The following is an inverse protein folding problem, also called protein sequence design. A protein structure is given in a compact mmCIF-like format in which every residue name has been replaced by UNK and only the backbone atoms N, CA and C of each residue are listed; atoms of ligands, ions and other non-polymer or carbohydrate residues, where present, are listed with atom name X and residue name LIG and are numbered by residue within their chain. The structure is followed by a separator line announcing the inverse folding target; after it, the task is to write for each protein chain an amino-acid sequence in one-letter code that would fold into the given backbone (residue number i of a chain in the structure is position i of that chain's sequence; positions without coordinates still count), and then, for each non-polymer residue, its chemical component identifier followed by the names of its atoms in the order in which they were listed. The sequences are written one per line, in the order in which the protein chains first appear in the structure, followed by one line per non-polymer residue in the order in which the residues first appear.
data_IF_365042823831
#
_entry.id   IF_365042823831
#
_cell.length_a   1.000
_cell.length_b   1.000
_cell.length_c   1.000
_cell.angle_alpha   90.00
_cell.angle_beta   90.00
_cell.angle_gamma   90.00
#
_symmetry.space_group_name_H-M   'P 1'
#
loop_
_entity.id
_entity.type
_entity.pdbx_description
1 polymer ?
#
# COMPACT_ATOMS: atom_id res chain seq x y z
N UNK A 1 21.18 -20.05 5.24
CA UNK A 1 21.19 -18.40 5.62
C UNK A 1 21.24 -18.16 7.06
N UNK A 2 21.33 -17.79 7.96
CA UNK A 2 20.34 -17.42 9.05
C UNK A 2 19.85 -16.27 8.42
N UNK A 3 18.79 -14.96 9.26
CA UNK A 3 17.89 -14.79 8.98
C UNK A 3 18.60 -13.17 9.05
N UNK A 4 18.67 -12.07 8.09
CA UNK A 4 19.42 -10.80 8.16
C UNK A 4 19.23 -10.34 10.15
N UNK A 5 19.96 -9.60 10.57
CA UNK A 5 20.02 -8.67 11.79
C UNK A 5 18.91 -7.17 11.42
N UNK A 6 18.05 -7.65 12.37
CA UNK A 6 16.85 -6.49 11.94
C UNK A 6 16.09 -5.86 13.27
N UNK A 7 15.38 -4.07 13.20
CA UNK A 7 15.39 -4.13 13.91
C UNK A 7 13.77 -4.69 14.97
N UNK A 8 14.07 -4.34 16.33
CA UNK A 8 12.25 -5.01 17.05
C UNK A 8 11.63 -4.02 16.90
N UNK A 9 10.56 -5.40 16.24
CA UNK A 9 9.18 -5.27 15.30
C UNK A 9 8.85 -4.42 16.39
N UNK A 10 8.53 -4.89 17.82
CA UNK A 10 7.55 -3.95 18.72
C UNK A 10 7.84 -2.41 19.13
N UNK A 11 9.37 -2.30 18.96
CA UNK A 11 9.68 -0.98 19.07
C UNK A 11 9.65 -0.37 17.74
N UNK A 12 10.10 -0.51 16.35
CA UNK A 12 9.50 0.05 15.07
C UNK A 12 7.88 0.43 15.30
N UNK A 13 6.70 -0.33 15.61
CA UNK A 13 5.82 -0.37 15.63
C UNK A 13 5.08 0.71 16.52
N UNK A 14 5.61 1.05 18.30
CA UNK A 14 5.56 2.00 19.06
C UNK A 14 5.95 3.19 18.73
N UNK A 15 7.07 3.07 17.93
CA UNK A 15 7.61 4.70 16.87
C UNK A 15 6.63 5.07 16.04
N UNK A 16 6.20 3.95 15.11
CA UNK A 16 5.59 4.61 14.01
C UNK A 16 3.98 4.76 14.56
N UNK A 17 3.28 4.28 15.53
CA UNK A 17 1.63 4.35 15.95
C UNK A 17 1.47 6.14 15.89
N UNK A 18 1.79 6.53 17.00
CA UNK A 18 1.29 8.25 16.69
C UNK A 18 1.25 8.72 15.11
N UNK A 19 1.98 8.16 14.06
CA UNK A 19 1.95 8.57 13.13
C UNK A 19 0.65 8.09 12.46
N UNK A 20 0.96 6.94 12.39
CA UNK A 20 -0.34 6.03 11.65
C UNK A 20 -2.04 6.41 12.15
N UNK A 21 -2.26 6.21 13.59
CA UNK A 21 -3.19 6.27 14.09
C UNK A 21 -3.71 7.82 14.36
N UNK A 22 -3.02 9.07 13.64
CA UNK A 22 -3.13 10.78 13.54
C UNK A 22 -4.15 10.52 12.50
N UNK A 23 -5.50 10.95 12.78
CA UNK A 23 -6.23 11.20 11.46
C UNK A 23 -5.70 12.51 10.96
N UNK A 24 -5.11 13.60 11.43
CA UNK A 24 -4.95 14.88 10.97
C UNK A 24 -3.80 14.43 9.50
N UNK A 25 -3.09 13.60 9.71
CA UNK A 25 -2.06 13.11 8.95
C UNK A 25 -2.73 12.29 7.83
N UNK A 26 -2.42 12.58 6.35
CA UNK A 26 -3.28 12.01 5.22
C UNK A 26 -1.91 11.26 5.07
N UNK A 27 -2.44 9.93 5.02
CA UNK A 27 -1.81 8.58 4.35
C UNK A 27 -2.37 8.22 2.94
N UNK A 28 -1.40 7.58 1.92
CA UNK A 28 -1.87 7.51 0.73
C UNK A 28 -1.27 5.69 1.01
N UNK A 29 -2.10 4.72 0.42
CA UNK A 29 -1.99 3.43 0.21
C UNK A 29 -1.98 2.80 -1.22
N UNK A 30 -1.54 1.33 -1.39
CA UNK A 30 -1.97 0.97 -2.57
C UNK A 30 -2.55 -0.28 -2.13
N UNK A 31 -3.82 -0.62 -2.24
CA UNK A 31 -4.52 -1.37 -1.47
C UNK A 31 -4.41 -1.22 0.00
N UNK A 32 -4.87 -0.39 0.45
CA UNK A 32 -4.83 0.30 2.23
C UNK A 32 -5.36 -0.44 3.35
N UNK A 33 -6.57 -1.27 2.47
CA UNK A 33 -7.18 -2.12 3.54
C UNK A 33 -6.37 -3.42 4.12
N UNK A 34 -5.89 -3.83 3.38
CA UNK A 34 -4.53 -4.93 3.68
C UNK A 34 -3.80 -4.29 4.41
N UNK A 35 -3.10 -3.51 4.50
CA UNK A 35 -2.23 -3.22 5.45
C UNK A 35 -2.53 -2.14 7.14
N UNK A 36 -3.98 -1.62 6.83
CA UNK A 36 -4.62 -1.57 7.63
C UNK A 36 -4.76 -2.73 8.56
N UNK A 37 -5.36 -3.78 8.08
CA UNK A 37 -5.66 -5.43 8.71
C UNK A 37 -4.45 -5.88 9.43
N UNK A 38 -3.19 -6.20 8.63
CA UNK A 38 -2.11 -6.59 9.28
C UNK A 38 -1.77 -5.76 10.36
N UNK A 39 -1.41 -4.16 10.54
CA UNK A 39 -1.37 -3.70 11.27
C UNK A 39 -1.79 -3.67 12.84
N UNK A 40 -3.08 -3.81 12.35
CA UNK A 40 -4.40 -4.19 13.31
C UNK A 40 -4.13 -5.07 13.98
N UNK A 41 -3.78 -6.28 13.39
CA UNK A 41 -3.26 -7.84 13.63
C UNK A 41 -1.85 -7.73 14.69
N UNK A 42 -1.27 -7.04 14.39
CA UNK A 42 0.45 -6.60 15.08
C UNK A 42 0.22 -7.21 16.31
N UNK A 43 1.60 -7.84 17.28
CA UNK A 43 1.65 -7.74 18.50
C UNK A 43 1.56 -6.38 19.05
N UNK A 44 1.54 -5.06 18.69
CA UNK A 44 1.38 -4.09 18.81
C UNK A 44 0.53 -3.49 17.94
N UNK A 45 -0.63 -3.51 18.02
CA UNK A 45 -1.91 -3.27 17.38
C UNK A 45 -2.05 -1.39 17.28
N UNK A 46 -1.84 -1.67 15.73
CA UNK A 46 -2.32 -0.10 15.58
C UNK A 46 -3.35 0.32 14.20
N UNK A 47 -4.48 0.81 14.88
CA UNK A 47 -5.20 1.25 14.48
C UNK A 47 -5.44 2.26 13.42
N UNK A 48 -4.76 2.24 12.37
CA UNK A 48 -4.34 3.12 11.21
C UNK A 48 -5.53 4.05 11.68
N UNK A 49 -5.53 5.46 10.86
CA UNK A 49 -6.37 6.65 10.58
C UNK A 49 -6.06 7.60 9.36
N UNK A 50 -6.50 8.32 9.24
CA UNK A 50 -6.19 9.58 7.84
C UNK A 50 -5.84 8.91 6.93
N UNK A 51 -6.34 7.58 6.41
CA UNK A 51 -6.42 7.06 4.92
C UNK A 51 -7.10 8.14 4.15
N UNK A 52 -6.56 8.98 3.52
CA UNK A 52 -7.10 9.81 2.10
C UNK A 52 -6.95 9.36 1.10
N UNK A 53 -6.19 8.59 0.93
CA UNK A 53 -6.14 8.25 -1.47
C UNK A 53 -5.64 6.58 -0.82
N UNK A 54 -6.02 6.02 -1.78
CA UNK A 54 -5.43 4.65 -2.14
C UNK A 54 -5.28 4.69 -3.79
N UNK A 55 -4.17 4.09 -4.35
CA UNK A 55 -3.61 4.00 -5.84
C UNK A 55 -4.78 3.63 -5.97
N UNK A 56 -5.18 1.85 -5.52
CA UNK A 56 -5.73 1.04 -6.47
C UNK A 56 -7.29 1.86 -6.73
N UNK A 57 -7.60 2.42 -5.60
CA UNK A 57 -9.48 2.81 -6.04
C UNK A 57 -9.26 4.09 -6.79
N UNK A 58 -8.09 4.64 -6.89
CA UNK A 58 -7.97 6.18 -7.22
C UNK A 58 -8.20 5.72 -9.17
N UNK A 59 -7.12 4.45 -9.16
CA UNK A 59 -7.10 3.87 -10.69
C UNK A 59 -8.32 3.19 -11.19
N UNK A 60 -9.08 2.28 -10.63
CA UNK A 60 -10.77 1.54 -10.33
C UNK A 60 -11.69 2.89 -10.64
N UNK A 61 -11.67 3.97 -9.40
CA UNK A 61 -12.53 4.91 -10.21
C UNK A 61 -12.35 6.00 -11.46
N UNK A 62 -11.13 6.33 -11.54
CA UNK A 62 -11.09 6.78 -13.21
C UNK A 62 -11.06 5.68 -14.30
N UNK A 63 -10.80 4.51 -14.35
CA UNK A 63 -11.21 3.92 -15.22
C UNK A 63 -11.00 2.28 -14.92
N UNK A 64 -12.42 1.63 -14.77
CA UNK A 64 -12.16 0.29 -13.81
C UNK A 64 -11.93 -1.05 -14.73
N UNK A 65 -11.80 -0.80 -16.13
CA UNK A 65 -11.16 -1.21 -17.44
C UNK A 65 -9.92 -1.18 -17.47
N UNK A 66 -9.19 -0.42 -17.76
CA UNK A 66 -7.85 0.32 -18.13
C UNK A 66 -6.80 -0.42 -17.56
N UNK A 67 -6.88 -1.44 -16.90
CA UNK A 67 -5.41 -2.37 -16.05
C UNK A 67 -6.08 -3.69 -14.81
N UNK A 68 -4.99 -4.09 -14.38
CA UNK A 68 -5.33 -5.28 -13.42
C UNK A 68 -5.08 -4.13 -11.97
N UNK A 69 -5.17 -2.71 -11.94
CA UNK A 69 -4.98 -2.17 -11.13
C UNK A 69 -3.98 -2.40 -10.02
N UNK A 70 -3.30 -3.48 -10.09
CA UNK A 70 -2.21 -3.60 -9.11
C UNK A 70 -0.94 -3.09 -9.78
N UNK A 71 0.24 -2.37 -8.48
CA UNK A 71 0.78 -1.37 -8.68
C UNK A 71 1.91 -1.93 -10.19
N UNK A 72 2.66 -2.79 -10.39
CA UNK A 72 3.01 -3.01 -11.46
C UNK A 72 2.52 -2.42 -12.85
N UNK A 73 1.69 -3.18 -13.03
CA UNK A 73 0.18 -2.53 -14.29
C UNK A 73 0.33 -1.04 -14.23
N UNK A 74 -0.11 -0.79 -12.99
CA UNK A 74 -0.25 1.14 -12.61
C UNK A 74 0.94 1.77 -13.22
N UNK A 75 1.52 2.00 -12.81
CA UNK A 75 3.30 1.67 -12.63
C UNK A 75 4.00 2.10 -14.65
N UNK A 76 3.70 0.87 -14.82
CA UNK A 76 4.01 0.50 -16.42
C UNK A 76 2.90 1.79 -17.15
N UNK A 77 1.74 1.82 -17.07
CA UNK A 77 0.72 1.84 -17.66
C UNK A 77 1.04 4.15 -17.61
N UNK A 78 0.80 4.61 -16.06
CA UNK A 78 1.31 5.93 -16.11
C UNK A 78 2.09 6.70 -15.56
N UNK A 79 3.31 6.18 -15.18
CA UNK A 79 4.52 6.92 -14.41
C UNK A 79 5.73 6.11 -15.58
N UNK A 80 5.58 5.14 -16.79
CA UNK A 80 6.49 4.24 -17.57
C UNK A 80 7.41 3.58 -16.89
N UNK A 81 7.17 3.56 -15.77
CA UNK A 81 7.99 2.72 -14.66
C UNK A 81 7.77 1.28 -14.75
N UNK A 82 9.23 0.58 -14.78
CA UNK A 82 9.06 -1.21 -14.15
C UNK A 82 9.74 -1.39 -13.02
N UNK A 83 8.78 -1.65 -12.11
CA UNK A 83 8.85 -2.31 -10.92
C UNK A 83 9.71 -3.04 -10.58
N UNK A 84 10.32 -3.37 -9.30
CA UNK A 84 11.42 -4.60 -8.78
C UNK A 84 10.29 -5.34 -9.10
N UNK A 85 9.77 -6.57 -9.28
CA UNK A 85 8.99 -7.69 -9.12
C UNK A 85 9.78 -8.34 -7.81
N UNK A 86 8.57 -8.69 -7.15
CA UNK A 86 8.57 -9.88 -5.78
C UNK A 86 9.41 -10.86 -6.37
N UNK A 87 9.21 -11.54 -7.21
CA UNK A 87 9.40 -12.52 -7.79
C UNK A 87 11.05 -12.76 -8.69
N UNK A 88 11.83 -10.90 -8.42
CA UNK A 88 12.72 -10.98 -8.66
C UNK A 88 13.97 -11.20 -8.00
N UNK A 89 13.68 -10.76 -6.24
CA UNK A 89 14.68 -10.83 -5.24
C UNK A 89 13.58 -12.39 -4.40
N UNK A 90 12.54 -12.66 -4.73
CA UNK A 90 12.49 -13.65 -3.56
C UNK A 90 12.21 -15.21 -4.47
N UNK A 91 12.56 -15.11 -5.66
CA UNK A 91 12.53 -16.39 -6.40
C UNK A 91 10.66 -17.40 -6.64
N UNK A 92 10.53 -18.00 -7.61
CA UNK A 92 9.64 -18.89 -7.76
C UNK A 92 9.33 -20.16 -7.34
N UNK A 93 7.91 -20.46 -7.20
CA UNK A 93 7.40 -21.73 -6.83
C UNK A 93 7.50 -22.40 -5.10
N UNK A 94 7.81 -23.48 -5.81
CA UNK A 94 7.78 -24.04 -4.01
C UNK A 94 9.16 -23.42 -3.60
N UNK A 95 10.09 -22.86 -3.69
CA UNK A 95 11.31 -22.50 -2.99
C UNK A 95 11.10 -20.94 -3.03
N UNK A 96 10.30 -20.24 -3.07
CA UNK A 96 9.79 -18.85 -3.20
C UNK A 96 10.31 -18.49 -1.47
N UNK A 97 11.18 -17.42 -1.60
CA UNK A 97 11.14 -16.84 -0.06
C UNK A 97 10.31 -16.33 0.32
N UNK A 98 10.26 -16.31 2.10
CA UNK A 98 9.55 -15.05 2.39
C UNK A 98 10.30 -13.67 2.54
N UNK A 99 9.52 -12.83 2.82
CA UNK A 99 10.53 -11.08 2.84
C UNK A 99 11.12 -11.38 3.95
N UNK A 100 11.24 -11.83 4.88
CA UNK A 100 12.01 -11.69 6.01
C UNK A 100 13.26 -12.86 5.92
N UNK A 101 13.24 -13.46 4.78
CA UNK A 101 14.36 -14.56 4.36
C UNK A 101 14.97 -13.26 3.42
N UNK A 102 14.39 -12.47 2.51
CA UNK A 102 15.39 -12.10 1.66
C UNK A 102 16.58 -10.87 2.43
N UNK A 103 17.26 -10.86 1.81
CA UNK A 103 18.57 -10.03 2.18
C UNK A 103 18.87 -8.57 1.79
N UNK A 104 18.74 -7.59 2.80
CA UNK A 104 18.56 -6.51 3.44
C UNK A 104 18.87 -5.70 1.84
N UNK A 105 19.93 -5.64 0.91
CA UNK A 105 20.72 -4.65 -0.16
C UNK A 105 19.47 -4.94 -1.25
N UNK A 106 18.66 -6.32 -0.95
CA UNK A 106 17.67 -6.30 -1.88
C UNK A 106 16.23 -5.93 -1.49
N UNK A 107 15.80 -6.10 0.34
CA UNK A 107 14.51 -5.95 0.31
C UNK A 107 14.41 -4.52 0.41
N UNK A 108 15.44 -3.65 0.94
CA UNK A 108 15.51 -2.11 1.23
C UNK A 108 15.39 -1.39 -0.44
N UNK A 109 15.65 -1.81 -1.58
CA UNK A 109 15.30 -1.30 -1.87
C UNK A 109 13.91 -1.47 -2.78
N UNK A 110 13.72 -2.47 -2.91
CA UNK A 110 12.16 -3.30 -3.10
C UNK A 110 10.77 -2.39 -2.61
N UNK A 111 11.50 -2.18 -0.85
CA UNK A 111 10.38 -1.61 -0.21
C UNK A 111 10.30 -0.10 -0.29
N UNK A 112 11.08 0.36 -0.51
CA UNK A 112 11.41 1.71 -0.73
C UNK A 112 10.89 2.29 -2.26
N UNK A 113 10.96 1.13 -3.50
CA UNK A 113 10.44 1.87 -4.68
C UNK A 113 8.46 1.64 -4.33
N UNK A 114 8.63 0.48 -3.57
CA UNK A 114 7.08 0.56 -3.57
C UNK A 114 6.38 1.47 -3.12
N UNK A 115 7.11 2.37 -1.57
CA UNK A 115 6.79 3.48 -1.25
C UNK A 115 6.43 4.68 -2.14
N UNK A 116 7.84 4.90 -3.22
CA UNK A 116 7.98 6.19 -4.32
C UNK A 116 6.89 5.89 -5.44
N UNK A 117 6.61 4.72 -5.82
CA UNK A 117 5.99 4.55 -6.63
C UNK A 117 4.33 4.72 -6.37
N UNK A 118 4.01 4.38 -4.99
CA UNK A 118 2.63 4.37 -4.51
C UNK A 118 2.23 6.23 -5.01
N UNK A 119 3.21 6.96 -4.19
CA UNK A 119 3.40 8.09 -4.05
C UNK A 119 3.12 8.85 -5.21
N UNK A 120 3.91 8.30 -6.53
CA UNK A 120 4.17 9.08 -7.75
C UNK A 120 2.89 8.92 -8.34
N UNK A 121 2.37 7.55 -8.09
CA UNK A 121 0.79 7.16 -8.77
C UNK A 121 -0.45 7.82 -7.90
N UNK A 122 -0.21 8.32 -6.94
CA UNK A 122 -0.89 9.32 -6.31
C UNK A 122 -0.96 10.57 -6.96
N UNK A 123 -0.12 11.35 -7.33
CA UNK A 123 0.18 12.67 -8.01
C UNK A 123 -0.06 12.40 -9.05
N UNK A 124 0.17 11.61 -9.79
CA UNK A 124 -0.82 11.35 -11.41
C UNK A 124 -1.99 11.05 -11.75
N UNK A 125 -2.37 9.85 -10.61
CA UNK A 125 -4.02 9.86 -10.90
C UNK A 125 -4.79 10.81 -10.19
N UNK A 126 -4.54 11.12 -9.54
CA UNK A 126 -5.02 12.25 -8.55
C UNK A 126 -5.30 13.39 -8.96
N UNK A 127 -4.24 13.72 -9.86
CA UNK A 127 -4.64 15.19 -10.65
C UNK A 127 -5.39 14.61 -12.37
N UNK A 128 -5.50 13.47 -12.05
CA UNK A 128 -6.79 12.92 -13.36
C UNK A 128 -8.16 13.06 -12.42
N UNK A 129 -8.10 12.42 -11.41
CA UNK A 129 -9.57 12.36 -11.07
C UNK A 129 -9.82 13.90 -10.40
N UNK A 130 -9.20 14.85 -10.29
CA UNK A 130 -9.39 16.40 -9.76
C UNK A 130 -10.09 17.08 -11.12
N UNK A 131 -9.74 16.77 -12.53
CA UNK A 131 -9.97 16.96 -13.22
C UNK A 131 -11.78 16.73 -13.84
N UNK A 132 -11.70 15.82 -13.25
CA UNK A 132 -13.51 15.30 -12.71
C UNK A 132 -14.46 15.29 -11.87
N UNK A 133 -14.54 16.50 -11.76
CA UNK A 133 -15.27 16.53 -10.27
C UNK A 133 -16.10 15.70 -9.41
N UNK A 134 -16.93 14.78 -10.69
CA UNK A 134 -17.82 13.77 -10.01
C UNK A 134 -17.43 12.58 -9.75
N UNK A 135 -16.11 12.16 -10.53
CA UNK A 135 -15.27 10.70 -10.10
C UNK A 135 -14.42 11.01 -8.89
N UNK A 136 -13.58 12.39 -8.56
CA UNK A 136 -12.92 12.60 -7.34
C UNK A 136 -14.73 12.57 -5.86
N UNK A 137 -15.47 12.95 -6.35
CA UNK A 137 -16.33 12.99 -5.39
C UNK A 137 -16.99 11.38 -5.39
N UNK A 138 -17.04 10.60 -5.77
CA UNK A 138 -17.42 9.26 -5.60
C UNK A 138 -15.74 8.82 -4.37
N UNK A 139 -14.58 8.97 -5.16
CA UNK A 139 -13.76 8.38 -4.20
C UNK A 139 -13.79 9.22 -3.04
N UNK A 140 -14.01 9.96 -2.76
CA UNK A 140 -13.96 10.81 -1.48
C UNK A 140 -15.18 10.18 -0.69
N UNK A 141 -16.23 10.40 -0.95
CA UNK A 141 -17.50 10.01 -0.38
C UNK A 141 -18.14 8.81 -0.74
N UNK A 142 -17.42 7.65 -0.91
CA UNK A 142 -17.76 6.44 -0.83
C UNK A 142 -16.63 5.52 -1.12
N UNK A 143 -15.71 5.12 -2.04
CA UNK A 143 -14.61 4.59 -1.78
C UNK A 143 -13.75 4.32 -0.77
N UNK A 144 -12.89 5.43 -0.36
CA UNK A 144 -12.11 5.88 0.98
C UNK A 144 -13.12 5.39 2.37
N UNK A 145 -13.97 6.09 2.36
CA UNK A 145 -14.87 5.81 3.41
C UNK A 145 -15.51 4.28 3.64
N UNK A 146 -15.25 3.56 2.62
CA UNK A 146 -15.62 1.85 2.47
C UNK A 146 -14.51 1.10 3.04
N UNK A 147 -13.13 1.91 2.77
CA UNK A 147 -12.05 1.64 3.07
C UNK A 147 -11.68 1.08 4.57
N UNK A 148 -12.03 1.35 5.74
CA UNK A 148 -12.07 0.84 7.18
C UNK A 148 -12.73 0.30 7.63
N UNK A 149 -14.36 0.14 6.63
CA UNK A 149 -15.13 -1.07 7.20
C UNK A 149 -14.82 -2.02 6.63
N UNK A 150 -14.42 -2.50 5.44
CA UNK A 150 -13.48 -3.85 4.81
C UNK A 150 -12.89 -4.02 5.15
N UNK A 151 -11.90 -3.47 5.96
CA UNK A 151 -10.67 -3.71 6.65
C UNK A 151 -10.90 -4.61 7.91
N UNK A 152 -11.98 -3.82 8.74
CA UNK A 152 -12.80 -4.66 10.10
C UNK A 152 -13.59 -5.58 9.19
N UNK A 153 -13.89 -5.63 8.36
CA UNK A 153 -14.92 -7.20 7.96
C UNK A 153 -14.18 -8.19 7.73
N UNK A 154 -13.28 -7.79 7.31
CA UNK A 154 -12.16 -8.97 7.21
C UNK A 154 -11.55 -9.70 8.12
N UNK A 155 -11.65 -8.43 9.16
CA UNK A 155 -10.75 -9.52 10.93
C UNK A 155 -11.76 -10.28 11.25
N UNK A 156 -12.97 -10.51 11.22
CA UNK A 156 -14.64 -11.10 11.22
C UNK A 156 -14.28 -12.30 10.89
N UNK A 157 -13.80 -12.67 9.86
CA UNK A 157 -13.98 -13.71 8.71
C UNK A 157 -12.79 -14.56 9.24
#
# INVERSE_FOLDING_TARGET
MGVPLQLDRDAVLKALKPILEDPAKAKVGQHAKYDINVLANASTPIMVQGVAFDTMLESYVLDSTATRHDMDSLALKYLNHSTIRFEDIAGKGAKQLTFDQIALEQAGPYAAEDADVTLRLHQELWGRLEAVPSLAKVLREIEIPLVPVLALSLIHI
#
